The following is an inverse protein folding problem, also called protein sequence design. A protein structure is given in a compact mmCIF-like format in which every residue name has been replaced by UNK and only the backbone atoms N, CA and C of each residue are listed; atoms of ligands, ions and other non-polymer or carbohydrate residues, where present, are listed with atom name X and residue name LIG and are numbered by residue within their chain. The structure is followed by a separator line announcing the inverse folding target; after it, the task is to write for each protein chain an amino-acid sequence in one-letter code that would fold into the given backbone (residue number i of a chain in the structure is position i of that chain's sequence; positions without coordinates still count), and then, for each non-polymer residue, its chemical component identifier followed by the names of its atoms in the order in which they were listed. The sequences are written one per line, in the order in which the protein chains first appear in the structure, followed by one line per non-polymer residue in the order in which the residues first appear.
data_IF_371319798228
#
_entry.id   IF_371319798228
#
_cell.length_a   1.000
_cell.length_b   1.000
_cell.length_c   1.000
_cell.angle_alpha   90.00
_cell.angle_beta   90.00
_cell.angle_gamma   90.00
#
_symmetry.space_group_name_H-M   'P 1'
#
loop_
_entity.id
_entity.type
_entity.pdbx_description
1 polymer ?
#
# COMPACT_ATOMS: atom_id res chain seq x y z
N UNK A 1 28.51 -18.25 5.10
CA UNK A 1 27.86 -16.76 5.42
C UNK A 1 27.51 -17.08 3.58
N UNK A 2 26.29 -16.08 3.64
CA UNK A 2 25.92 -16.00 2.04
C UNK A 2 26.32 -14.21 2.12
N UNK A 3 27.06 -14.10 1.33
CA UNK A 3 27.63 -12.90 1.28
C UNK A 3 26.66 -11.21 1.20
N UNK A 4 27.00 -10.43 0.91
CA UNK A 4 26.30 -9.35 0.51
C UNK A 4 24.99 -8.89 0.17
N UNK A 5 23.94 -8.61 0.62
CA UNK A 5 22.84 -8.37 0.06
C UNK A 5 22.51 -7.50 -1.01
N UNK A 6 22.24 -8.53 -2.31
CA UNK A 6 22.21 -7.64 -3.27
C UNK A 6 20.38 -7.16 -3.43
N UNK A 7 20.20 -6.36 -4.75
CA UNK A 7 18.76 -5.91 -4.84
C UNK A 7 18.01 -6.91 -5.39
N UNK A 8 18.81 -8.33 -5.78
CA UNK A 8 17.76 -9.48 -6.34
C UNK A 8 17.91 -10.43 -5.03
N UNK A 9 18.37 -10.26 -4.37
CA UNK A 9 18.34 -11.30 -2.99
C UNK A 9 17.54 -10.36 -1.80
N UNK A 10 17.46 -9.11 -2.28
CA UNK A 10 15.93 -8.50 -0.90
C UNK A 10 14.95 -8.64 -1.65
N UNK A 11 14.85 -9.15 -3.12
CA UNK A 11 13.50 -9.17 -3.97
C UNK A 11 13.39 -10.90 -3.04
N UNK A 12 14.13 -11.77 -3.80
CA UNK A 12 13.74 -13.23 -3.47
C UNK A 12 13.90 -13.82 -1.60
N UNK A 13 15.03 -13.04 -1.19
CA UNK A 13 14.91 -13.74 0.32
C UNK A 13 14.09 -12.59 1.16
N UNK A 14 13.46 -11.80 1.05
CA UNK A 14 12.90 -10.89 1.89
C UNK A 14 11.77 -10.03 1.62
N UNK A 15 11.51 -9.77 0.25
CA UNK A 15 10.48 -8.64 -0.23
C UNK A 15 9.12 -9.52 -0.98
N UNK A 16 9.59 -10.79 -1.80
CA UNK A 16 8.59 -12.12 -2.05
C UNK A 16 7.94 -12.58 -0.64
N UNK A 17 8.33 -13.52 0.04
CA UNK A 17 7.91 -13.93 1.04
C UNK A 17 7.20 -13.28 2.30
N UNK A 18 7.77 -12.35 2.53
CA UNK A 18 7.21 -11.06 3.54
C UNK A 18 6.36 -10.10 3.29
N UNK A 19 6.38 -9.55 1.73
CA UNK A 19 5.67 -8.10 1.75
C UNK A 19 4.65 -8.79 0.48
N UNK A 20 4.87 -9.71 -0.26
CA UNK A 20 3.72 -10.09 -1.31
C UNK A 20 2.76 -10.87 -0.44
N UNK A 21 2.61 -10.97 0.42
CA UNK A 21 1.61 -11.64 1.05
C UNK A 21 0.97 -10.56 2.00
N UNK A 22 1.67 -9.88 2.70
CA UNK A 22 0.91 -8.68 3.33
C UNK A 22 0.08 -7.56 2.63
N UNK A 23 0.85 -7.09 1.49
CA UNK A 23 -0.23 -6.11 1.05
C UNK A 23 -1.29 -6.73 0.34
N UNK A 24 -1.48 -7.74 0.19
CA UNK A 24 -2.53 -8.32 -0.47
C UNK A 24 -3.97 -8.57 0.18
N UNK A 25 -3.23 -8.23 1.63
CA UNK A 25 -4.12 -8.43 3.00
C UNK A 25 -5.15 -7.09 3.80
N UNK A 26 -4.51 -6.14 3.07
CA UNK A 26 -4.23 -4.85 4.00
C UNK A 26 -4.52 -3.38 2.80
N UNK A 27 -5.61 -2.80 2.70
CA UNK A 27 -5.82 -1.98 1.86
C UNK A 27 -5.45 -0.66 2.60
N UNK A 28 -4.30 0.07 1.91
CA UNK A 28 -4.37 1.13 2.62
C UNK A 28 -2.57 0.70 3.46
N UNK A 29 -1.37 -0.03 3.06
CA UNK A 29 -0.93 -0.31 3.83
C UNK A 29 0.43 0.82 3.53
N UNK A 30 0.65 1.00 4.38
CA UNK A 30 2.45 1.73 4.42
C UNK A 30 3.56 1.02 4.70
N UNK A 31 4.30 1.13 3.57
CA UNK A 31 5.80 0.08 3.73
C UNK A 31 6.96 0.98 3.61
N UNK A 32 7.09 0.99 4.71
CA UNK A 32 8.37 1.55 5.33
C UNK A 32 9.79 0.99 5.67
N UNK A 33 10.58 1.65 4.52
CA UNK A 33 12.17 0.79 4.32
C UNK A 33 13.15 2.05 4.72
N UNK A 34 14.51 1.84 4.82
CA UNK A 34 15.30 2.65 4.41
C UNK A 34 15.79 3.00 2.92
N UNK A 35 16.63 3.96 2.74
CA UNK A 35 17.75 4.10 1.14
C UNK A 35 18.36 2.80 0.93
N UNK A 36 18.40 2.01 1.81
CA UNK A 36 20.02 1.60 1.23
C UNK A 36 19.92 1.00 -0.18
N UNK A 37 20.93 0.38 -0.71
CA UNK A 37 21.38 0.19 -1.91
C UNK A 37 20.39 -0.79 -2.85
N UNK A 38 20.48 -1.85 -2.04
CA UNK A 38 19.65 -3.26 -2.43
C UNK A 38 17.96 -2.53 -2.42
N UNK A 39 17.14 -1.80 -1.19
CA UNK A 39 15.90 -1.44 -1.30
C UNK A 39 15.58 -0.80 -2.39
N UNK A 40 16.58 0.93 -2.80
CA UNK A 40 16.39 1.44 -4.23
C UNK A 40 16.64 1.02 -5.37
N UNK A 41 16.73 -0.78 -5.39
CA UNK A 41 18.08 -1.34 -6.29
C UNK A 41 15.80 -1.14 -7.63
N UNK A 42 16.50 -1.11 -8.36
CA UNK A 42 15.74 -1.39 -9.87
C UNK A 42 14.61 -2.56 -9.35
N UNK A 43 15.10 -3.70 -9.69
CA UNK A 43 15.06 -4.82 -9.64
C UNK A 43 13.53 -5.06 -8.27
N UNK A 44 14.13 -4.59 -7.23
CA UNK A 44 13.08 -4.06 -5.71
C UNK A 44 11.80 -3.25 -6.13
N UNK A 45 12.09 -2.23 -6.98
CA UNK A 45 11.12 -1.27 -7.31
C UNK A 45 10.17 -1.73 -7.57
N UNK A 46 10.39 -2.45 -9.25
CA UNK A 46 9.62 -3.01 -10.31
C UNK A 46 8.95 -4.36 -9.30
N UNK A 47 9.21 -4.93 -8.49
CA UNK A 47 8.40 -6.25 -8.22
C UNK A 47 7.43 -5.02 -7.01
N UNK A 48 8.37 -4.07 -5.90
CA UNK A 48 6.84 -3.57 -5.13
C UNK A 48 6.05 -3.17 -6.01
N UNK A 49 6.29 -2.37 -7.37
CA UNK A 49 5.20 -1.41 -8.07
C UNK A 49 4.14 -2.71 -8.72
N UNK A 50 5.09 -3.92 -8.66
CA UNK A 50 4.00 -5.23 -9.52
C UNK A 50 2.87 -5.17 -8.39
N UNK A 51 2.98 -5.40 -7.17
CA UNK A 51 2.35 -6.07 -6.24
C UNK A 51 1.55 -4.85 -5.54
N UNK A 52 1.39 -3.30 -5.83
CA UNK A 52 0.53 -2.26 -5.52
C UNK A 52 -0.49 -2.60 -6.66
N UNK A 53 0.08 -2.61 -7.77
CA UNK A 53 -0.96 -3.22 -8.96
C UNK A 53 -2.12 -3.97 -8.55
N UNK A 54 -1.08 -5.23 -8.72
CA UNK A 54 -2.18 -6.37 -8.41
C UNK A 54 -3.25 -6.23 -7.01
N UNK A 55 -2.77 -5.32 -5.62
CA UNK A 55 -3.66 -5.19 -5.06
C UNK A 55 -4.39 -4.31 -5.18
N UNK A 56 -4.38 -2.89 -6.11
CA UNK A 56 -5.52 -2.52 -6.22
C UNK A 56 -6.21 -2.63 -7.49
N UNK A 57 -5.74 -3.87 -8.41
CA UNK A 57 -6.53 -4.96 -9.49
C UNK A 57 -7.87 -5.74 -8.36
N UNK A 58 -7.09 -6.07 -7.26
CA UNK A 58 -7.62 -7.01 -6.24
C UNK A 58 -9.02 -6.35 -4.80
N UNK A 59 -8.76 -4.88 -5.29
CA UNK A 59 -9.66 -3.98 -4.31
C UNK A 59 -11.02 -4.50 -3.92
N UNK A 60 -11.46 -4.68 -3.03
CA UNK A 60 -12.93 -5.63 -2.65
C UNK A 60 -13.85 -4.10 -3.61
N UNK A 61 -14.80 -4.26 -4.58
CA UNK A 61 -15.93 -3.23 -5.13
C UNK A 61 -16.49 -2.88 -4.14
N UNK A 62 -16.70 -3.45 -2.81
CA UNK A 62 -17.67 -3.37 -1.55
C UNK A 62 -17.00 -2.34 -1.09
N UNK A 63 -15.84 -2.12 -0.68
CA UNK A 63 -15.32 -1.46 -0.42
C UNK A 63 -15.05 0.18 -0.84
N UNK A 64 -15.39 0.31 -1.98
CA UNK A 64 -15.43 1.38 -2.95
C UNK A 64 -16.52 2.37 -3.14
N UNK A 65 -17.43 0.96 -3.22
CA UNK A 65 -19.10 1.41 -2.68
C UNK A 65 -19.13 1.89 -1.55
N UNK A 66 -18.80 1.44 -0.47
CA UNK A 66 -19.08 1.67 0.71
C UNK A 66 -18.46 3.11 0.81
N UNK A 67 -16.96 3.65 0.72
CA UNK A 67 -16.54 4.70 0.47
C UNK A 67 -17.57 5.78 -0.43
N UNK A 68 -17.63 5.63 -1.49
CA UNK A 68 -18.84 6.24 -2.38
C UNK A 68 -19.69 6.44 -1.66
N UNK A 69 -20.94 5.95 -1.13
CA UNK A 69 -21.90 5.47 -0.36
C UNK A 69 -21.67 6.34 0.69
N UNK A 70 -20.47 6.77 1.60
CA UNK A 70 -20.36 7.51 2.72
C UNK A 70 -20.47 8.68 2.47
N UNK A 71 -20.15 9.72 1.22
CA UNK A 71 -19.62 10.73 0.86
C UNK A 71 -21.06 11.90 1.70
N UNK A 72 -22.41 11.56 0.94
CA UNK A 72 -23.50 12.25 1.57
C UNK A 72 -23.37 12.61 3.11
N UNK A 73 -22.92 11.70 4.20
CA UNK A 73 -22.77 11.90 5.36
C UNK A 73 -21.89 12.55 5.86
N UNK A 74 -20.46 12.39 5.03
CA UNK A 74 -18.93 13.43 4.99
C UNK A 74 -19.20 14.49 4.17
N UNK A 75 -20.30 14.92 3.51
CA UNK A 75 -20.43 15.84 3.05
C UNK A 75 -21.75 17.12 4.37
N UNK A 76 -22.61 16.12 4.89
CA UNK A 76 -23.56 16.68 5.36
C UNK A 76 -22.88 17.10 7.19
N UNK A 77 -21.72 16.12 7.67
CA UNK A 77 -20.73 16.59 8.43
C UNK A 77 -20.05 17.76 8.17
N UNK A 78 -19.68 17.65 7.13
CA UNK A 78 -18.74 19.22 6.84
C UNK A 78 -19.38 20.68 6.84
N UNK A 79 -20.94 20.41 6.03
CA UNK A 79 -21.94 21.19 6.54
C UNK A 79 -22.21 21.56 7.76
N UNK A 80 -22.44 20.39 8.64
CA UNK A 80 -22.95 21.37 9.64
C UNK A 80 -21.62 21.59 11.08
N UNK A 81 -20.64 21.81 10.21
CA UNK A 81 -19.14 22.42 10.97
C UNK A 81 -19.09 23.40 9.97
N UNK A 82 -19.88 24.21 9.32
CA UNK A 82 -19.49 24.87 8.47
C UNK A 82 -18.30 25.08 7.64
N UNK A 83 -18.03 23.92 7.33
CA UNK A 83 -17.00 23.53 6.64
C UNK A 83 -15.60 23.42 7.16
N UNK A 84 -15.36 23.11 8.59
CA UNK A 84 -14.71 23.17 9.70
C UNK A 84 -14.36 21.14 9.57
N UNK A 85 -12.93 20.75 9.99
CA UNK A 85 -12.66 19.51 10.33
C UNK A 85 -13.92 18.72 10.85
N UNK A 86 -13.96 17.41 10.00
CA UNK A 86 -14.81 16.62 10.26
C UNK A 86 -13.91 15.21 10.89
N UNK A 87 -14.38 14.56 11.82
CA UNK A 87 -14.38 13.04 12.52
C UNK A 87 -13.81 12.28 11.19
N UNK A 88 -13.57 12.37 9.38
CA UNK A 88 -13.34 11.52 8.58
C UNK A 88 -12.38 11.86 8.03
#
# INVERSE_FOLDING_TARGET
MRGTLTGQRYVDDILRPRVGALLNGLPGAIFDQDNARPHAARVAQDFLQLAVQDLWAHLPQDNIRCLINSMPDRVAACIAVGCGTTRY
#
